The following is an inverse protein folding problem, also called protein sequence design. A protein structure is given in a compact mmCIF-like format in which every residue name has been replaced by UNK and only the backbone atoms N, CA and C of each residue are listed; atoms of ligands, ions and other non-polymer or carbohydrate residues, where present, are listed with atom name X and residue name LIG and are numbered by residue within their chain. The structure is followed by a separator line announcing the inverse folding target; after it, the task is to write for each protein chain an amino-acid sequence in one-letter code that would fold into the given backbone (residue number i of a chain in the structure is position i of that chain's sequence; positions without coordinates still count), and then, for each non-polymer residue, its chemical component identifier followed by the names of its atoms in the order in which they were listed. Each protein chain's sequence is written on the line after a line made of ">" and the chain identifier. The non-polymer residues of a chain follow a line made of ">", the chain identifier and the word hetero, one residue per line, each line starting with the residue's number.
data_IF_872199795486
#
_entry.id   IF_872199795486
#
_cell.length_a   1.000
_cell.length_b   1.000
_cell.length_c   1.000
_cell.angle_alpha   90.00
_cell.angle_beta   90.00
_cell.angle_gamma   90.00
#
_symmetry.space_group_name_H-M   'P 1'
#
loop_
_entity.id
_entity.type
_entity.pdbx_description
1 polymer ?
#
# COMPACT_ATOMS: atom_id res chain seq x y z
N UNK A 1 -13.62 -5.28 7.49
CA UNK A 1 -12.23 -4.30 6.16
C UNK A 1 -13.22 -5.02 4.66
N UNK A 2 -14.36 -4.16 4.31
CA UNK A 2 -15.07 -4.61 3.24
C UNK A 2 -14.04 -4.56 1.82
N UNK A 3 -14.38 -5.73 1.55
CA UNK A 3 -14.00 -5.99 0.30
C UNK A 3 -13.51 -4.84 -0.78
N UNK A 4 -14.71 -3.73 -1.44
CA UNK A 4 -14.66 -2.65 -1.79
C UNK A 4 -13.76 -1.94 -1.15
N UNK A 5 -13.66 -1.58 -0.37
CA UNK A 5 -12.57 -0.54 0.13
C UNK A 5 -11.02 -0.88 -0.15
N UNK A 6 -10.64 -2.51 0.21
CA UNK A 6 -9.53 -2.91 0.20
C UNK A 6 -9.12 -2.97 -1.53
N UNK A 7 -10.11 -3.07 -2.61
CA UNK A 7 -10.34 -3.34 -4.25
C UNK A 7 -9.64 -1.86 -4.42
N UNK A 8 -10.50 -0.47 -3.70
CA UNK A 8 -10.20 0.67 -4.26
C UNK A 8 -9.08 1.06 -4.01
N UNK A 9 -8.38 0.38 -2.93
CA UNK A 9 -6.72 1.16 -2.47
C UNK A 9 -5.79 0.55 -3.25
N UNK A 10 -6.05 -0.81 -4.12
CA UNK A 10 -5.76 -1.44 -4.49
C UNK A 10 -5.38 -0.64 -6.34
N UNK A 11 -6.81 -0.80 -6.90
CA UNK A 11 -6.93 -0.08 -8.16
C UNK A 11 -5.93 1.26 -8.20
N UNK A 12 -6.30 2.08 -6.82
CA UNK A 12 -5.78 3.39 -7.16
C UNK A 12 -3.98 3.41 -7.29
N UNK A 13 -3.69 2.47 -6.64
CA UNK A 13 -2.43 1.90 -6.36
C UNK A 13 -1.56 1.34 -7.46
N UNK A 14 -2.27 0.79 -8.72
CA UNK A 14 -1.92 0.01 -9.47
C UNK A 14 -2.27 1.32 -10.79
N UNK A 15 -3.22 2.76 -10.61
CA UNK A 15 -3.21 3.29 -11.49
C UNK A 15 -1.84 4.38 -11.78
N UNK A 16 -1.80 4.62 -10.51
CA UNK A 16 -0.35 5.30 -9.90
C UNK A 16 1.12 4.35 -10.43
N UNK A 17 0.84 3.12 -10.23
CA UNK A 17 1.61 2.27 -10.61
C UNK A 17 2.47 2.29 -12.25
N UNK A 18 1.28 2.49 -12.84
CA UNK A 18 1.09 2.22 -14.05
C UNK A 18 1.44 4.03 -15.02
N UNK A 19 1.27 5.29 -14.15
CA UNK A 19 1.63 6.24 -14.57
C UNK A 19 3.24 6.17 -14.18
N UNK A 20 3.86 5.90 -12.95
CA UNK A 20 5.24 6.07 -12.96
C UNK A 20 6.07 5.14 -13.66
N UNK A 21 5.87 4.38 -14.32
CA UNK A 21 5.41 3.24 -15.68
C UNK A 21 6.15 4.27 -16.48
N UNK A 22 4.74 4.46 -17.14
CA UNK A 22 5.05 6.03 -18.16
C UNK A 22 5.84 7.14 -18.00
N UNK A 23 6.18 7.57 -16.65
CA UNK A 23 7.17 8.45 -16.79
C UNK A 23 8.90 8.19 -17.11
N UNK A 24 8.65 6.81 -16.26
CA UNK A 24 9.98 6.21 -16.79
C UNK A 24 10.65 5.86 -18.13
N UNK A 25 9.45 5.50 -19.11
CA UNK A 25 9.76 5.26 -20.36
C UNK A 25 9.65 7.19 -21.17
N UNK A 26 9.29 7.47 -20.38
CA UNK A 26 8.88 8.80 -21.18
C UNK A 26 10.35 9.57 -20.76
N UNK A 27 11.40 9.39 -19.86
CA UNK A 27 12.32 9.98 -19.12
C UNK A 27 12.05 10.87 -18.57
N UNK A 28 10.91 11.39 -18.05
CA UNK A 28 10.32 12.20 -17.01
C UNK A 28 10.41 11.89 -15.98
N UNK A 29 10.94 13.34 -15.06
CA UNK A 29 11.48 13.27 -13.36
C UNK A 29 9.68 12.89 -13.09
N UNK A 30 9.63 12.78 -11.67
CA UNK A 30 8.47 12.23 -10.84
C UNK A 30 7.59 13.87 -10.61
N UNK A 31 6.47 13.59 -11.20
CA UNK A 31 5.63 14.86 -11.33
C UNK A 31 4.27 14.70 -10.02
N UNK A 32 3.89 16.32 -9.78
CA UNK A 32 3.01 16.16 -8.35
C UNK A 32 2.17 15.19 -8.53
N UNK A 33 1.42 14.73 -9.56
CA UNK A 33 0.47 14.18 -9.73
C UNK A 33 0.47 12.64 -8.72
N UNK A 34 1.86 12.10 -9.12
CA UNK A 34 2.43 11.02 -8.35
C UNK A 34 2.70 11.07 -7.11
N UNK A 35 3.03 12.50 -6.69
CA UNK A 35 3.28 12.25 -5.06
C UNK A 35 1.71 12.83 -4.29
N UNK A 36 0.96 13.36 -4.83
CA UNK A 36 -0.54 13.28 -4.31
C UNK A 36 -0.91 12.26 -4.56
N UNK A 37 -0.95 10.93 -5.25
CA UNK A 37 -1.45 9.86 -5.08
C UNK A 37 -0.73 9.01 -4.34
N UNK A 38 0.04 8.79 -4.12
CA UNK A 38 1.48 8.65 -2.69
C UNK A 38 0.33 9.05 -1.49
N UNK A 39 -0.12 10.44 -1.15
CA UNK A 39 -0.67 11.01 -0.05
C UNK A 39 -1.85 10.31 0.45
N UNK A 40 -2.61 10.55 -1.34
CA UNK A 40 -3.75 9.88 -1.40
C UNK A 40 -3.89 8.59 -0.72
N UNK A 41 -3.55 7.35 -1.18
CA UNK A 41 -3.08 6.11 -0.94
C UNK A 41 -2.56 5.84 0.41
N UNK A 42 -2.07 6.69 1.14
CA UNK A 42 -1.39 6.69 2.45
C UNK A 42 -2.69 6.89 3.44
N UNK A 43 -3.49 8.08 2.96
CA UNK A 43 -4.45 8.37 3.70
C UNK A 43 -5.61 6.52 3.73
N UNK A 44 -5.49 6.25 2.93
CA UNK A 44 -6.58 5.08 2.51
C UNK A 44 -6.15 4.30 3.57
N UNK A 45 -4.98 3.98 3.40
CA UNK A 45 -4.21 2.89 3.83
C UNK A 45 -4.49 3.50 5.72
N UNK A 46 -4.03 4.29 6.10
CA UNK A 46 -4.51 4.44 7.59
C UNK A 46 -5.51 4.20 8.04
N UNK A 47 -6.54 4.30 7.44
CA UNK A 47 -8.15 4.56 7.34
C UNK A 47 -8.28 2.99 7.14
N UNK A 48 -7.68 2.01 6.53
CA UNK A 48 -7.38 0.67 6.42
C UNK A 48 -7.06 -0.09 7.82
N UNK A 49 -6.14 0.52 8.06
CA UNK A 49 -5.51 0.39 9.80
C UNK A 49 -6.43 0.29 11.16
N UNK A 50 -6.91 1.47 10.51
CA UNK A 50 -7.62 1.80 11.94
C UNK A 50 -8.80 1.00 11.68
N UNK A 51 -10.00 0.40 10.51
CA UNK A 51 -10.67 -0.35 10.24
C UNK A 51 -10.39 -1.67 11.04
N UNK A 52 -9.08 -1.64 10.59
CA UNK A 52 -8.43 -3.59 10.68
C UNK A 52 -8.30 -3.17 12.18
N UNK A 53 -7.90 -2.88 12.56
CA UNK A 53 -7.73 -2.71 14.05
C UNK A 53 -9.11 -3.04 14.59
N UNK A 54 -10.10 -2.12 14.73
CA UNK A 54 -11.37 -1.99 15.06
C UNK A 54 -12.23 -3.19 15.02
N UNK A 55 -12.15 -4.16 14.03
CA UNK A 55 -13.05 -5.09 13.82
C UNK A 55 -12.04 -6.40 14.14
N UNK A 56 -10.62 -6.22 14.33
CA UNK A 56 -9.74 -7.35 15.33
C UNK A 56 -10.60 -7.52 16.24
N UNK A 57 -10.39 -5.97 17.50
CA UNK A 57 -10.85 -6.08 18.52
C UNK A 57 -12.26 -6.21 18.75
N UNK A 58 -13.20 -6.11 18.13
CA UNK A 58 -14.48 -6.51 17.80
C UNK A 58 -14.81 -7.95 17.56
N UNK A 59 -13.88 -8.50 17.16
CA UNK A 59 -13.92 -9.72 16.52
C UNK A 59 -13.80 -10.97 17.59
N UNK A 60 -14.49 -12.01 18.19
CA UNK A 60 -13.85 -12.98 18.40
C UNK A 60 -13.16 -14.15 17.67
N UNK A 61 -13.21 -13.90 16.35
CA UNK A 61 -12.37 -14.83 14.97
C UNK A 61 -10.66 -15.03 15.35
N UNK A 62 -10.43 -16.73 15.54
CA UNK A 62 -9.22 -17.00 15.59
C UNK A 62 -8.32 -17.21 14.66
N UNK A 63 -7.25 -16.22 14.59
CA UNK A 63 -6.25 -16.35 13.69
C UNK A 63 -5.19 -15.29 13.65
N UNK A 64 -3.80 -15.48 13.09
CA UNK A 64 -2.85 -15.03 13.51
C UNK A 64 -2.43 -13.05 13.63
N UNK A 65 -3.22 -12.75 14.91
CA UNK A 65 -3.24 -11.22 15.38
C UNK A 65 -2.17 -10.64 14.97
N UNK A 66 -1.28 -10.99 15.21
CA UNK A 66 -0.14 -10.80 15.26
C UNK A 66 0.49 -10.56 13.85
N UNK A 67 0.51 -11.48 13.26
CA UNK A 67 1.17 -11.21 11.46
C UNK A 67 0.07 -9.97 10.50
N UNK A 68 -1.55 -10.13 11.24
CA UNK A 68 -2.60 -9.59 10.86
C UNK A 68 -1.57 -8.07 11.22
N UNK A 69 -1.46 -7.64 12.31
CA UNK A 69 -1.14 -6.29 13.10
C UNK A 69 -0.38 -5.96 11.93
N UNK A 70 1.37 -6.36 11.61
CA UNK A 70 2.05 -6.33 11.74
C UNK A 70 1.93 -6.19 9.47
N UNK A 71 1.00 -6.70 9.03
CA UNK A 71 0.68 -6.52 7.60
C UNK A 71 0.27 -5.15 7.43
N UNK A 72 -0.70 -4.73 8.38
CA UNK A 72 -1.43 -3.26 8.47
C UNK A 72 -0.10 -2.44 8.37
N UNK A 73 0.93 -2.68 9.70
CA UNK A 73 1.33 -1.54 9.67
C UNK A 73 2.69 -1.57 8.34
N UNK A 74 2.84 -2.72 8.17
CA UNK A 74 3.73 -2.53 6.95
C UNK A 74 2.87 -2.05 5.52
N UNK A 75 1.91 -1.88 5.43
CA UNK A 75 1.04 -1.20 4.40
C UNK A 75 1.40 -0.11 4.40
N UNK A 76 1.29 0.58 6.12
CA UNK A 76 1.37 2.59 5.88
C UNK A 76 2.97 2.53 6.13
N UNK A 77 3.44 1.97 6.39
CA UNK A 77 5.17 2.17 6.24
C UNK A 77 5.40 1.85 5.13
N UNK A 78 5.54 1.33 4.30
CA UNK A 78 5.79 0.86 2.56
C UNK A 78 5.79 2.16 1.84
N UNK A 79 4.87 3.18 1.51
CA UNK A 79 4.76 4.42 0.79
C UNK A 79 6.13 5.23 1.66
N UNK A 80 6.00 6.16 2.85
CA UNK A 80 6.75 6.87 3.49
C UNK A 80 8.16 6.29 3.26
N UNK A 81 8.41 4.75 3.49
CA UNK A 81 9.73 4.35 3.68
C UNK A 81 10.22 4.36 1.86
N UNK A 82 9.03 4.49 1.29
CA UNK A 82 9.99 4.74 -0.86
C UNK A 82 9.78 5.72 -0.82
N UNK A 83 9.18 7.01 -0.38
CA UNK A 83 9.47 8.51 -0.58
C UNK A 83 10.83 8.92 -0.01
N UNK A 84 10.72 8.41 1.52
CA UNK A 84 12.22 9.04 1.94
C UNK A 84 13.89 8.35 1.22
N UNK A 85 13.42 7.27 0.64
CA UNK A 85 14.32 6.37 -0.06
C UNK A 85 14.66 7.31 -1.22
N UNK A 86 13.34 7.33 -2.06
CA UNK A 86 13.58 8.48 -3.28
C UNK A 86 14.24 9.69 -2.52
N UNK A 87 14.02 10.63 -1.74
CA UNK A 87 14.47 11.79 -1.58
C UNK A 87 15.80 12.20 -1.67
N UNK A 88 16.59 10.47 -0.86
CA UNK A 88 17.74 10.67 -1.01
C UNK A 88 18.53 10.88 -2.53
N UNK A 89 17.84 9.50 -3.65
CA UNK A 89 18.15 9.35 -4.46
C UNK A 89 17.21 9.73 -5.66
N UNK A 90 17.59 11.19 -6.43
CA UNK A 90 17.17 11.89 -7.09
C UNK A 90 17.27 11.50 -8.78
N UNK A 91 17.85 10.25 -8.97
CA UNK A 91 18.22 9.85 -10.13
C UNK A 91 16.62 8.99 -10.57
N UNK A 92 16.98 8.29 -11.86
CA UNK A 92 15.46 7.22 -12.63
C UNK A 92 15.47 6.13 -11.33
N UNK A 93 16.38 5.49 -10.21
CA UNK A 93 16.28 4.52 -9.56
C UNK A 93 15.25 5.34 -8.13
N UNK A 94 15.02 6.26 -7.58
CA UNK A 94 14.00 6.83 -6.49
C UNK A 94 12.90 6.70 -7.39
N UNK A 95 12.53 7.03 -8.91
CA UNK A 95 10.94 6.96 -9.32
C UNK A 95 10.92 5.21 -9.33
N UNK A 96 11.97 4.33 -9.79
CA UNK A 96 11.84 2.93 -9.29
C UNK A 96 11.02 2.11 -8.30
N UNK A 97 11.88 3.17 -7.24
CA UNK A 97 11.65 2.44 -5.77
C UNK A 97 9.98 2.44 -5.52
N UNK A 98 9.83 4.20 -5.59
CA UNK A 98 8.15 4.61 -5.50
C UNK A 98 7.38 3.11 -6.52
N UNK A 99 8.16 3.17 -7.55
CA UNK A 99 6.69 2.40 -8.39
C UNK A 99 6.59 1.14 -7.63
N UNK A 100 7.98 0.51 -7.21
CA UNK A 100 7.75 -1.01 -6.37
C UNK A 100 6.95 -0.93 -5.61
N UNK A 101 7.22 0.30 -4.54
CA UNK A 101 6.20 0.66 -3.15
C UNK A 101 4.77 0.40 -3.55
N UNK A 102 4.07 0.97 -4.64
CA UNK A 102 3.25 0.87 -5.22
C UNK A 102 2.32 0.11 -5.64
N UNK A 103 3.39 -1.56 -6.48
CA UNK A 103 2.85 -2.59 -6.53
C UNK A 103 3.22 -3.50 -5.49
N UNK A 104 3.45 -3.41 -4.47
CA UNK A 104 3.77 -4.42 -3.45
C UNK A 104 2.63 -3.82 -2.60
N UNK A 105 2.46 -2.86 -2.51
CA UNK A 105 1.15 -2.44 -1.55
C UNK A 105 -0.22 -3.31 -1.79
N UNK A 106 -0.67 -3.42 -3.24
CA UNK A 106 -1.55 -4.55 -3.23
C UNK A 106 -1.32 -5.92 -2.87
N UNK A 107 0.08 -6.47 -3.21
CA UNK A 107 0.37 -7.56 -2.38
C UNK A 107 -0.10 -7.58 -0.84
N UNK A 108 0.27 -6.81 0.11
CA UNK A 108 0.15 -6.92 1.45
C UNK A 108 -1.44 -6.27 1.83
N UNK A 109 -1.96 -5.67 1.43
CA UNK A 109 -3.60 -5.49 1.26
C UNK A 109 -3.90 -7.02 1.19
N UNK A 110 -3.75 -7.91 -0.01
CA UNK A 110 -4.60 -9.34 -0.14
C UNK A 110 -3.93 -9.89 0.53
N UNK A 111 -2.81 -9.83 0.96
CA UNK A 111 -2.30 -10.89 2.41
C UNK A 111 -2.68 -10.55 3.72
N UNK A 112 -3.16 -9.20 3.91
CA UNK A 112 -3.79 -8.86 5.38
C UNK A 112 -5.48 -9.35 5.36
N UNK A 113 -6.34 -9.53 4.11
CA UNK A 113 -7.20 -10.27 3.39
C UNK A 113 -7.29 -11.83 3.83
N UNK A 114 -6.13 -12.15 3.49
CA UNK A 114 -6.13 -13.59 3.32
C UNK A 114 -5.96 -14.20 5.14
N UNK A 115 -4.98 -13.40 6.04
CA UNK A 115 -4.38 -13.69 7.33
C UNK A 115 -5.91 -13.44 7.88
N UNK A 116 -6.54 -12.49 7.93
CA UNK A 116 -7.82 -11.91 7.94
C UNK A 116 -8.99 -13.52 8.01
N UNK A 117 -9.00 -14.00 6.75
CA UNK A 117 -10.00 -15.03 6.24
C UNK A 117 -9.50 -15.92 7.39
N UNK A 118 -8.55 -16.66 7.79
CA UNK A 118 -7.96 -17.49 8.28
C UNK A 118 -7.30 -18.46 7.23
N UNK A 119 -6.12 -19.36 7.86
CA UNK A 119 -6.06 -20.57 6.69
C UNK A 119 -6.84 -21.68 6.75
N UNK A 120 -7.30 -21.66 5.13
CA UNK A 120 -8.51 -22.39 5.48
C UNK A 120 -8.02 -24.18 5.23
N UNK A 121 -8.11 -24.86 6.16
CA UNK A 121 -8.11 -26.41 6.29
C UNK A 121 -9.39 -26.99 5.83
#
# INVERSE_FOLDING_TARGET
>A
MTGWYATSIIVIALIFACWGLILILRNRRPDLFLAAGGVLIELLVIGFLVGGIVQMISSDRDFARAEFVCYLITCTAILPAAFIWARSEKSRAGLAVIIVAYLVLPILIIRVQQVWAGSGV
#
